data_IF_898676084519
#
_entry.id   IF_898676084519
#
_cell.length_a   1.000
_cell.length_b   1.000
_cell.length_c   1.000
_cell.angle_alpha   90.00
_cell.angle_beta   90.00
_cell.angle_gamma   90.00
#
_symmetry.space_group_name_H-M   'P 1'
#
loop_
_entity.id
_entity.type
_entity.pdbx_description
1 polymer ?
#
# COMPACT_ATOMS: atom_id res chain seq x y z
N UNK A 1 -26.72 -10.74 -4.75
CA UNK A 1 -25.58 -9.67 -5.45
C UNK A 1 -24.40 -9.79 -4.03
N UNK A 2 -23.13 -10.55 -4.61
CA UNK A 2 -22.07 -9.92 -4.03
C UNK A 2 -22.23 -8.16 -4.08
N UNK A 3 -21.91 -7.41 -3.35
CA UNK A 3 -21.58 -5.99 -2.88
C UNK A 3 -20.37 -5.58 -3.65
N UNK A 4 -20.87 -5.19 -5.20
CA UNK A 4 -19.69 -5.29 -5.96
C UNK A 4 -18.66 -4.28 -5.60
N UNK A 5 -17.51 -5.00 -5.03
CA UNK A 5 -16.46 -3.40 -4.84
C UNK A 5 -15.83 -3.49 -6.04
N UNK A 6 -15.25 -2.30 -6.52
CA UNK A 6 -14.74 -2.05 -7.13
C UNK A 6 -12.88 -1.97 -7.77
N UNK A 7 -12.54 -2.27 -8.20
CA UNK A 7 -10.84 -2.90 -8.43
C UNK A 7 -10.71 -1.34 -9.27
N UNK A 8 -10.11 -0.66 -8.16
CA UNK A 8 -9.71 0.50 -9.30
C UNK A 8 -8.21 0.05 -9.60
N UNK A 9 -7.49 -0.05 -10.80
CA UNK A 9 -6.61 0.37 -11.35
C UNK A 9 -6.51 1.68 -11.77
N UNK A 10 -6.29 2.74 -10.44
CA UNK A 10 -6.06 3.80 -10.79
C UNK A 10 -4.46 4.35 -10.98
N UNK A 11 -3.60 5.33 -11.40
CA UNK A 11 -2.62 5.88 -10.79
C UNK A 11 -3.50 7.31 -10.07
N UNK A 12 -4.51 7.53 -9.67
CA UNK A 12 -5.10 8.60 -9.12
C UNK A 12 -5.47 8.18 -7.97
N UNK A 13 -4.96 7.70 -6.87
CA UNK A 13 -6.06 6.57 -5.96
C UNK A 13 -6.37 7.79 -4.93
N UNK A 14 -6.30 9.24 -4.66
CA UNK A 14 -6.81 10.22 -3.52
C UNK A 14 -8.24 10.75 -4.74
N UNK A 15 -7.66 11.10 -5.59
CA UNK A 15 -9.06 11.51 -6.12
C UNK A 15 -10.06 10.58 -6.51
N UNK A 16 -10.09 9.52 -6.91
CA UNK A 16 -11.13 8.55 -6.66
C UNK A 16 -11.50 8.16 -5.31
N UNK A 17 -10.79 7.83 -4.37
CA UNK A 17 -11.47 7.81 -3.19
C UNK A 17 -12.31 8.93 -2.68
N UNK A 18 -11.57 10.11 -2.81
CA UNK A 18 -12.54 12.01 -2.36
C UNK A 18 -13.89 11.61 -3.57
N UNK A 19 -13.89 11.22 -4.92
CA UNK A 19 -14.85 10.73 -5.33
C UNK A 19 -15.86 10.01 -4.99
N UNK A 20 -15.44 8.68 -4.54
CA UNK A 20 -16.37 7.63 -3.25
C UNK A 20 -16.77 8.10 -2.28
N UNK A 21 -16.18 9.17 -1.52
CA UNK A 21 -16.86 9.59 0.19
C UNK A 21 -17.90 10.12 -0.42
N UNK A 22 -17.44 11.71 -1.47
CA UNK A 22 -18.31 12.42 -1.80
C UNK A 22 -20.25 12.11 -2.21
N UNK A 23 -19.52 10.94 -3.10
CA UNK A 23 -20.91 9.96 -3.53
C UNK A 23 -21.39 8.75 -2.73
N UNK A 24 -21.11 9.08 -1.44
CA UNK A 24 -21.28 8.61 -0.27
C UNK A 24 -21.29 6.78 -0.10
N UNK A 25 -20.44 6.39 -0.74
CA UNK A 25 -20.20 4.80 -1.03
C UNK A 25 -19.86 4.40 0.51
N UNK A 26 -20.54 3.72 0.87
CA UNK A 26 -20.22 3.66 2.76
C UNK A 26 -19.27 2.03 2.49
N UNK A 27 -18.59 1.33 1.85
CA UNK A 27 -17.33 0.80 2.00
C UNK A 27 -16.51 0.90 0.43
N UNK A 28 -15.33 0.82 0.31
CA UNK A 28 -14.51 0.50 -0.67
C UNK A 28 -13.19 -0.39 -0.51
N UNK A 29 -12.99 -1.39 -1.37
CA UNK A 29 -12.59 -2.56 -1.55
C UNK A 29 -10.96 -2.50 -2.75
N UNK A 30 -9.67 -2.23 -1.83
CA UNK A 30 -8.81 -1.45 -2.74
C UNK A 30 -7.94 -2.67 -2.88
N UNK A 31 -7.33 -3.41 -3.91
CA UNK A 31 -6.19 -3.88 -4.09
C UNK A 31 -5.08 -2.69 -4.92
N UNK A 32 -3.91 -3.15 -4.22
CA UNK A 32 -2.72 -2.02 -4.59
C UNK A 32 -1.58 -3.33 -5.04
N UNK A 33 -0.86 -2.83 -5.84
CA UNK A 33 0.12 -3.81 -6.11
C UNK A 33 1.65 -3.42 -5.72
N UNK A 34 2.50 -3.90 -4.96
CA UNK A 34 4.12 -3.23 -4.06
C UNK A 34 4.32 -1.97 -4.57
N UNK A 35 4.76 -1.87 -5.99
CA UNK A 35 4.75 -0.64 -6.43
C UNK A 35 4.27 0.41 -6.19
N UNK A 36 3.29 0.10 -6.31
CA UNK A 36 1.86 1.44 -5.89
C UNK A 36 1.90 2.02 -4.41
N UNK A 37 2.21 0.55 -3.89
CA UNK A 37 2.21 0.58 -2.32
C UNK A 37 3.49 1.48 -1.58
N UNK A 38 4.55 1.63 -2.16
CA UNK A 38 5.74 2.11 -1.79
C UNK A 38 5.60 4.01 -1.97
N UNK A 39 4.92 4.01 -3.42
CA UNK A 39 4.90 5.23 -3.76
C UNK A 39 3.41 5.88 -2.06
N UNK A 40 2.31 5.28 -2.79
CA UNK A 40 1.61 5.93 -1.39
C UNK A 40 1.66 5.77 0.07
N UNK A 41 2.44 4.96 0.31
CA UNK A 41 3.34 5.27 1.98
C UNK A 41 4.06 6.19 2.05
N UNK A 42 4.95 6.29 1.18
CA UNK A 42 5.63 7.60 1.06
C UNK A 42 5.05 9.18 1.06
N UNK A 43 3.36 8.72 0.64
CA UNK A 43 2.16 10.43 0.16
C UNK A 43 2.23 10.36 -0.87
N UNK A 44 2.32 9.94 -1.60
CA UNK A 44 2.19 10.10 -3.31
C UNK A 44 0.46 9.86 -3.36
N UNK A 45 -0.43 10.47 -3.60
CA UNK A 45 -2.08 9.89 -3.72
C UNK A 45 -1.71 9.54 -5.33
N UNK A 46 -0.97 9.83 -6.13
CA UNK A 46 -0.73 10.11 -7.17
C UNK A 46 0.45 8.92 -7.94
N UNK A 47 0.64 7.81 -8.25
CA UNK A 47 1.26 6.95 -8.36
C UNK A 47 2.25 7.11 -9.48
N UNK A 48 1.80 7.44 -10.68
CA UNK A 48 2.50 7.20 -12.05
C UNK A 48 3.50 7.51 -11.72
N UNK A 49 4.26 6.40 -12.56
CA UNK A 49 5.19 6.06 -12.60
C UNK A 49 6.49 6.67 -13.15
N UNK A 50 5.99 7.82 -14.45
CA UNK A 50 7.68 8.32 -14.76
C UNK A 50 7.96 9.40 -14.36
N UNK A 51 7.30 9.95 -12.47
CA UNK A 51 7.78 10.87 -11.61
C UNK A 51 8.45 10.27 -10.74
N UNK A 52 8.18 9.33 -10.10
CA UNK A 52 8.69 9.07 -8.77
C UNK A 52 9.48 7.38 -9.00
N UNK A 53 11.01 7.85 -8.59
CA UNK A 53 12.09 6.50 -8.28
C UNK A 53 11.71 5.61 -7.09
N UNK A 54 11.66 4.96 -6.90
CA UNK A 54 11.99 3.98 -5.85
C UNK A 54 12.67 4.15 -4.54
N UNK A 55 12.25 4.98 -3.11
CA UNK A 55 13.26 5.47 -2.38
C UNK A 55 13.67 4.45 -1.70
N UNK A 56 14.96 3.69 -2.17
CA UNK A 56 15.64 2.51 -0.84
C UNK A 56 15.56 3.05 0.30
N UNK A 57 15.69 4.15 0.52
CA UNK A 57 16.44 4.96 2.24
C UNK A 57 15.03 4.67 3.10
N UNK A 58 13.48 5.18 2.08
CA UNK A 58 12.09 5.18 3.14
C UNK A 58 12.03 3.56 3.45
N UNK A 59 12.33 2.65 2.42
CA UNK A 59 12.32 1.46 2.66
C UNK A 59 12.98 0.66 3.54
N UNK A 60 14.08 1.38 3.73
CA UNK A 60 15.16 0.45 4.87
C UNK A 60 14.78 1.21 6.03
N UNK A 61 14.21 2.17 5.89
CA UNK A 61 13.70 2.93 7.42
C UNK A 61 12.67 2.05 7.89
N UNK A 62 11.66 2.34 7.20
CA UNK A 62 10.52 1.57 7.60
C UNK A 62 10.83 0.03 8.05
N UNK A 63 11.99 -0.72 7.20
CA UNK A 63 11.94 -2.12 7.72
C UNK A 63 12.58 -1.82 8.99
N UNK A 64 13.72 -1.15 9.39
CA UNK A 64 14.18 -0.74 11.03
C UNK A 64 13.12 -0.68 11.33
N UNK A 65 12.00 0.52 11.83
CA UNK A 65 11.18 0.89 12.37
C UNK A 65 10.11 -0.95 12.44
N UNK A 66 9.88 -1.16 11.32
CA UNK A 66 9.11 -2.61 12.23
C UNK A 66 9.69 -3.93 12.70
N UNK A 67 11.25 -3.86 13.18
CA UNK A 67 12.08 -4.34 13.37
C UNK A 67 11.93 -5.93 12.42
N UNK A 68 12.33 -5.37 11.53
CA UNK A 68 13.05 -6.54 10.57
C UNK A 68 14.56 -6.72 10.88
N UNK A 69 14.78 -8.11 10.25
CA UNK A 69 15.91 -8.24 10.51
C UNK A 69 17.18 -7.38 9.68
N UNK A 70 18.22 -7.23 10.03
CA UNK A 70 19.80 -6.38 9.53
C UNK A 70 19.60 -6.87 7.87
N UNK A 71 18.97 -8.71 7.53
CA UNK A 71 19.66 -8.69 6.38
C UNK A 71 18.76 -8.31 5.12
N UNK A 72 17.21 -8.12 5.43
CA UNK A 72 16.20 -7.24 4.61
C UNK A 72 16.77 -5.85 4.14
N UNK A 73 18.15 -4.89 4.84
CA UNK A 73 18.63 -3.90 4.53
C UNK A 73 19.45 -4.07 3.21
N UNK A 74 20.09 -5.46 3.39
CA UNK A 74 21.26 -5.50 2.01
C UNK A 74 20.42 -6.18 1.01
N UNK A 75 18.41 -6.65 1.01
CA UNK A 75 18.07 -7.39 -0.24
C UNK A 75 17.51 -5.80 -0.67
N UNK A 76 16.95 -4.71 0.28
CA UNK A 76 16.31 -3.09 -0.34
C UNK A 76 17.90 -2.75 -1.17
N UNK A 77 19.01 -2.34 -0.42
CA UNK A 77 19.97 -1.92 -1.09
C UNK A 77 20.11 -2.76 -2.74
N UNK A 78 20.22 -4.02 -2.73
CA UNK A 78 20.40 -4.60 -4.49
C UNK A 78 19.20 -4.55 -4.70
N UNK A 79 18.09 -4.54 -4.69
CA UNK A 79 17.13 -4.73 -5.46
C UNK A 79 17.00 -3.63 -6.56
N UNK A 80 16.40 -3.86 -7.93
CA UNK A 80 16.09 -2.68 -8.94
C UNK A 80 14.32 -2.43 -8.38
N UNK A 81 13.60 -3.61 -8.50
CA UNK A 81 12.27 -3.41 -8.51
C UNK A 81 11.73 -3.92 -7.29
N UNK A 82 10.24 -3.25 -7.06
CA UNK A 82 9.51 -3.59 -6.04
C UNK A 82 8.97 -4.96 -5.82
N UNK A 83 8.94 -5.71 -6.87
CA UNK A 83 8.71 -6.92 -7.06
C UNK A 83 9.46 -7.86 -6.50
N UNK A 84 10.96 -7.36 -5.85
CA UNK A 84 12.12 -7.82 -5.58
C UNK A 84 11.92 -8.35 -4.01
N UNK A 85 11.28 -7.22 -3.69
CA UNK A 85 11.33 -7.31 -2.00
C UNK A 85 10.03 -8.20 -1.68
N UNK A 86 9.41 -8.74 -2.92
CA UNK A 86 8.40 -9.42 -2.63
C UNK A 86 8.82 -10.42 -2.62
N UNK A 87 9.93 -11.29 -2.74
CA UNK A 87 10.23 -12.73 -3.34
C UNK A 87 12.04 -12.63 -2.01
N UNK A 88 12.58 -11.32 -1.81
CA UNK A 88 13.38 -11.25 -1.10
C UNK A 88 13.35 -11.19 -0.13
N UNK A 89 12.28 -10.96 0.90
CA UNK A 89 12.11 -11.14 2.43
C UNK A 89 11.75 -12.37 2.98
N UNK A 90 12.49 -12.33 4.03
CA UNK A 90 11.85 -13.61 4.60
C UNK A 90 10.75 -13.84 5.17
N UNK A 91 9.90 -14.93 5.36
CA UNK A 91 8.60 -14.89 5.97
C UNK A 91 8.35 -14.36 6.93
N UNK A 92 9.14 -14.35 7.97
CA UNK A 92 8.99 -13.54 9.01
C UNK A 92 9.28 -12.05 9.12
N UNK A 93 10.58 -11.31 8.00
CA UNK A 93 10.44 -10.18 7.64
C UNK A 93 9.35 -9.72 6.52
N UNK A 94 8.31 -10.67 6.04
CA UNK A 94 7.75 -10.13 5.25
C UNK A 94 6.43 -9.47 6.33
N UNK A 95 6.11 -10.55 6.94
CA UNK A 95 5.20 -10.81 7.99
C UNK A 95 4.68 -9.56 8.79
N UNK A 96 6.11 -8.28 8.91
CA UNK A 96 6.44 -7.40 9.58
C UNK A 96 6.55 -6.20 8.57
N UNK A 97 7.08 -6.20 7.71
CA UNK A 97 7.06 -5.20 6.66
C UNK A 97 6.25 -5.01 5.93
N UNK A 98 5.20 -6.01 5.06
CA UNK A 98 3.94 -5.84 4.51
C UNK A 98 2.54 -4.85 5.35
N UNK A 99 2.31 -5.30 6.63
CA UNK A 99 1.67 -4.86 7.46
C UNK A 99 1.95 -3.23 7.36
N UNK A 100 3.10 -2.82 7.69
CA UNK A 100 3.60 -1.53 8.23
C UNK A 100 3.66 -0.70 6.58
N UNK A 101 4.02 -1.20 5.54
CA UNK A 101 3.61 -0.44 4.67
C UNK A 101 2.34 -0.39 4.14
N UNK A 102 1.60 -1.08 4.36
CA UNK A 102 -0.06 -1.20 4.04
C UNK A 102 -0.48 0.18 5.24
N UNK A 103 0.26 0.05 6.05
CA UNK A 103 -0.47 0.92 7.39
C UNK A 103 -0.71 2.37 7.06
N UNK A 104 1.15 2.54 6.33
CA UNK A 104 1.11 4.17 5.60
C UNK A 104 0.01 4.76 5.09
N UNK A 105 0.14 3.23 4.08
CA UNK A 105 -0.92 3.97 2.79
C UNK A 105 -2.62 3.73 3.35
N UNK A 106 -2.61 2.87 4.25
CA UNK A 106 -3.97 3.22 4.98
C UNK A 106 -4.05 4.95 5.16
N UNK A 107 -3.21 4.81 6.31
CA UNK A 107 -2.67 6.45 7.00
C UNK A 107 -3.00 7.35 6.14
N UNK A 108 -2.86 7.59 4.54
CA UNK A 108 -2.60 8.67 3.75
C UNK A 108 -4.08 8.30 2.99
N UNK A 109 -4.96 7.51 2.57
CA UNK A 109 -6.28 7.33 2.24
C UNK A 109 -6.89 7.88 3.37
N UNK A 110 -7.21 7.02 4.57
CA UNK A 110 -8.23 7.69 5.71
C UNK A 110 -8.17 9.30 6.02
N UNK A 111 -6.90 10.18 5.61
CA UNK A 111 -6.87 11.39 5.82
C UNK A 111 -7.88 12.22 4.67
N UNK A 112 -8.16 11.03 3.76
CA UNK A 112 -8.85 11.60 2.45
C UNK A 112 -10.73 11.31 2.74
N UNK A 113 -10.44 10.38 3.63
CA UNK A 113 -11.90 10.07 4.22
C UNK A 113 -12.96 10.57 5.80
N UNK A 114 -14.35 11.11 5.35
CA UNK A 114 -14.86 11.52 6.30
C UNK A 114 -15.99 9.87 6.12
N UNK A 115 -16.37 9.51 6.05
CA UNK A 115 -17.22 8.56 6.13
C UNK A 115 -17.06 6.99 5.22
N UNK A 116 -16.46 6.91 4.30
CA UNK A 116 -16.05 5.65 3.47
C UNK A 116 -15.19 4.76 4.81
N UNK A 117 -15.59 3.35 4.59
CA UNK A 117 -14.53 2.33 5.23
C UNK A 117 -13.94 1.98 3.99
N UNK A 118 -12.56 2.18 4.39
CA UNK A 118 -12.02 1.46 3.09
C UNK A 118 -11.04 0.09 3.74
N UNK A 119 -11.24 -1.09 2.75
CA UNK A 119 -10.30 -2.22 2.70
C UNK A 119 -9.08 -1.95 1.83
N UNK A 120 -7.98 -2.06 2.34
CA UNK A 120 -6.48 -2.42 1.69
C UNK A 120 -6.33 -3.28 1.52
N UNK A 121 -5.77 -3.35 0.30
CA UNK A 121 -5.10 -5.17 0.34
C UNK A 121 -3.94 -4.91 -0.86
N UNK A 122 -2.84 -5.68 -0.20
CA UNK A 122 -1.11 -5.45 -0.42
C UNK A 122 -1.40 -7.54 -1.74
N UNK A 123 -1.33 -7.03 -3.41
CA UNK A 123 -1.46 -7.73 -3.46
C UNK A 123 -0.23 -7.91 -5.06
N UNK A 124 0.27 -8.86 -5.10
CA UNK A 124 1.20 -9.69 -6.46
C UNK A 124 0.69 -9.75 -7.30
N UNK A 125 1.23 -10.08 -8.65
CA UNK A 125 1.19 -10.26 -10.16
C UNK A 125 0.20 -11.35 -10.26
N UNK A 126 0.53 -12.72 -9.25
CA UNK A 126 -0.13 -13.54 -9.24
C UNK A 126 -1.97 -13.70 -8.65
N UNK A 127 -1.75 -12.56 -8.04
CA UNK A 127 -2.90 -12.37 -7.53
C UNK A 127 -3.48 -12.91 -5.59
N UNK A 128 -2.16 -13.33 -5.19
CA UNK A 128 -1.94 -13.63 -3.53
C UNK A 128 -2.14 -12.38 -2.53
N UNK A 129 -2.53 -12.65 -2.04
CA UNK A 129 -2.77 -11.06 -1.34
C UNK A 129 -1.42 -11.59 0.39
N UNK A 130 -0.84 -10.54 0.13
CA UNK A 130 0.04 -10.73 1.40
C UNK A 130 -0.12 -10.20 2.93
N UNK A 131 -1.24 -9.25 3.12
CA UNK A 131 -1.88 -8.71 4.05
C UNK A 131 -3.36 -7.15 3.37
N UNK A 132 -4.35 -8.16 4.69
CA UNK A 132 -5.29 -6.67 4.32
C UNK A 132 -5.34 -5.95 5.92
N UNK A 133 -5.51 -4.21 5.59
CA UNK A 133 -5.61 -3.33 6.25
C UNK A 133 -7.56 -3.60 6.05
N UNK A 134 -8.52 -2.90 7.36
CA UNK A 134 -9.37 -2.38 7.16
C UNK A 134 -9.36 -0.89 7.90
N UNK A 135 -9.80 0.21 7.20
CA UNK A 135 -9.76 1.58 8.59
C UNK A 135 -11.40 2.61 7.91
N UNK A 136 -11.71 3.22 8.54
CA UNK A 136 -12.49 4.10 8.88
C UNK A 136 -11.95 5.55 8.58
N UNK A 137 -12.74 6.77 7.97
CA UNK A 137 -12.03 7.99 8.04
C UNK A 137 -12.87 8.45 9.62
N UNK A 138 -12.20 9.16 10.30
CA UNK A 138 -12.40 9.59 11.68
C UNK A 138 -12.13 11.87 11.22
N UNK A 139 -13.68 11.99 10.94
CA UNK A 139 -13.65 13.33 11.19
C UNK A 139 -12.75 13.58 12.18
#
# INVERSE_FOLDING_TARGET
MPPQAFVHYGNYIGDTLKIADDLHIGKVTMGIMLGKAVKLAEGHLNTYSKQVVMNKQFLQELARDCGCSPEVQTVIAKMTLARELWKGLPEADAALFFPALLGLCLKHCLALLSRTELTLMLIDEDGHIACRLVGQGVQ
#
